data_IF_056607788784
#
_entry.id   IF_056607788784
#
_cell.length_a   1.000
_cell.length_b   1.000
_cell.length_c   1.000
_cell.angle_alpha   90.00
_cell.angle_beta   90.00
_cell.angle_gamma   90.00
#
_symmetry.space_group_name_H-M   'P 1'
#
loop_
_entity.id
_entity.type
_entity.pdbx_description
1 polymer ?
#
# COMPACT_ATOMS: atom_id res chain seq x y z
N UNK A 1 -2.66 41.90 -5.74
CA UNK A 1 -3.73 41.43 -6.97
C UNK A 1 -4.54 40.93 -6.14
N UNK A 2 -6.20 41.89 -6.42
CA UNK A 2 -7.30 41.32 -5.61
C UNK A 2 -7.49 40.53 -7.02
N UNK A 3 -8.21 39.38 -6.00
CA UNK A 3 -9.22 37.92 -6.48
C UNK A 3 -10.66 39.05 -7.38
N UNK A 4 -10.53 38.12 -8.41
CA UNK A 4 -12.08 38.63 -9.00
C UNK A 4 -12.95 38.11 -8.51
N UNK A 5 -14.01 38.53 -8.42
CA UNK A 5 -15.58 37.75 -7.61
C UNK A 5 -15.72 36.66 -8.37
N UNK A 6 -15.45 36.44 -9.59
CA UNK A 6 -15.66 34.84 -10.08
C UNK A 6 -15.00 33.71 -9.59
N UNK A 7 -13.38 33.75 -8.63
CA UNK A 7 -12.11 33.02 -8.56
C UNK A 7 -12.52 32.67 -6.87
N UNK A 8 -12.99 34.04 -6.12
CA UNK A 8 -13.75 33.78 -4.81
C UNK A 8 -14.69 33.02 -4.51
N UNK A 9 -15.71 32.88 -6.13
CA UNK A 9 -16.79 31.71 -5.95
C UNK A 9 -16.66 30.52 -6.25
N UNK A 10 -15.58 30.31 -7.52
CA UNK A 10 -14.85 28.94 -7.63
C UNK A 10 -14.31 28.34 -6.66
N UNK A 11 -13.33 29.52 -5.92
CA UNK A 11 -12.43 28.76 -4.43
C UNK A 11 -13.94 28.43 -2.88
N UNK A 12 -15.22 29.14 -3.17
CA UNK A 12 -15.99 28.64 -2.30
C UNK A 12 -16.81 27.30 -2.92
N UNK A 13 -16.62 27.20 -3.75
CA UNK A 13 -17.26 25.78 -4.19
C UNK A 13 -16.36 24.47 -4.17
N UNK A 14 -15.47 24.99 -4.44
CA UNK A 14 -14.01 23.39 -4.28
C UNK A 14 -14.27 23.60 -2.50
N UNK A 15 -14.03 24.49 -1.80
CA UNK A 15 -14.06 24.58 -0.10
C UNK A 15 -15.10 23.88 0.40
N UNK A 16 -16.74 23.53 -0.25
CA UNK A 16 -17.63 23.49 -0.39
C UNK A 16 -17.68 21.76 -0.13
N UNK A 17 -17.15 22.13 -1.41
CA UNK A 17 -17.12 20.51 -2.14
C UNK A 17 -16.07 19.48 -1.40
N UNK A 18 -14.78 20.14 -0.46
CA UNK A 18 -13.67 19.49 -0.01
C UNK A 18 -14.49 19.06 1.55
N UNK A 19 -15.18 19.88 2.30
CA UNK A 19 -16.09 19.60 3.12
C UNK A 19 -16.70 18.70 3.45
N UNK A 20 -17.89 18.58 2.15
CA UNK A 20 -18.89 17.58 2.09
C UNK A 20 -18.30 16.01 1.55
N UNK A 21 -16.69 16.18 1.25
CA UNK A 21 -16.25 15.08 0.98
C UNK A 21 -15.08 14.93 2.46
N UNK A 22 -15.24 15.35 3.28
CA UNK A 22 -14.73 14.36 4.34
C UNK A 22 -15.33 13.55 4.50
N UNK A 23 -14.04 12.46 4.00
CA UNK A 23 -14.65 10.99 4.44
C UNK A 23 -14.08 10.76 5.91
N UNK A 24 -14.65 10.77 7.04
CA UNK A 24 -14.05 9.71 8.11
C UNK A 24 -14.00 8.86 8.12
N UNK A 25 -12.30 8.57 7.32
CA UNK A 25 -12.13 7.17 7.52
C UNK A 25 -12.24 6.66 8.66
N UNK A 26 -13.19 6.03 9.43
CA UNK A 26 -13.04 4.89 10.34
C UNK A 26 -12.11 3.92 9.83
N UNK A 27 -10.72 3.93 10.59
CA UNK A 27 -9.84 2.54 10.47
C UNK A 27 -10.02 1.36 10.71
N UNK A 28 -11.61 1.30 11.87
CA UNK A 28 -12.01 -0.18 12.44
C UNK A 28 -13.06 -0.51 11.27
N UNK A 29 -13.33 0.72 10.65
CA UNK A 29 -14.47 -0.06 9.65
C UNK A 29 -13.88 -0.74 8.25
N UNK A 30 -12.99 -0.41 8.04
CA UNK A 30 -12.01 -0.98 6.56
C UNK A 30 -10.71 -2.01 7.73
N UNK A 31 -11.27 -2.58 8.72
CA UNK A 31 -10.24 -4.08 9.05
C UNK A 31 -10.90 -5.21 8.48
N UNK A 32 -10.25 -5.31 7.44
CA UNK A 32 -10.99 -6.82 6.78
C UNK A 32 -9.37 -8.02 7.51
N UNK A 33 -10.41 -9.08 7.91
CA UNK A 33 -9.97 -10.08 8.47
C UNK A 33 -9.88 -11.42 7.89
N UNK A 34 -8.79 -11.81 6.80
CA UNK A 34 -9.07 -13.14 6.07
C UNK A 34 -8.19 -14.48 6.59
N UNK A 35 -8.52 -15.32 6.55
CA UNK A 35 -7.79 -16.72 7.34
C UNK A 35 -7.96 -18.02 6.01
N UNK A 36 -6.82 -18.61 6.03
CA UNK A 36 -6.57 -19.46 5.03
C UNK A 36 -5.60 -20.37 6.28
N UNK A 37 -6.17 -21.65 5.69
CA UNK A 37 -5.57 -23.58 6.12
C UNK A 37 -4.40 -23.44 5.20
N UNK A 38 -3.16 -23.66 5.62
CA UNK A 38 -2.21 -24.40 4.83
C UNK A 38 -1.62 -25.66 5.54
N UNK A 39 -1.30 -26.73 4.59
CA UNK A 39 -0.83 -28.22 5.11
C UNK A 39 0.49 -27.81 4.80
N UNK A 40 0.99 -26.98 6.06
CA UNK A 40 2.58 -27.43 6.06
C UNK A 40 2.41 -27.04 7.76
N UNK A 41 4.14 -27.40 7.73
CA UNK A 41 4.82 -27.17 9.66
C UNK A 41 4.44 -25.83 9.89
N UNK A 42 4.30 -25.59 11.42
CA UNK A 42 4.45 -24.20 11.52
C UNK A 42 5.83 -23.51 11.31
N UNK A 43 6.75 -24.48 11.26
CA UNK A 43 8.07 -23.83 10.78
C UNK A 43 8.22 -23.80 10.16
N UNK A 44 7.98 -24.41 8.72
CA UNK A 44 7.91 -24.04 7.39
C UNK A 44 7.18 -23.08 6.92
N UNK A 45 5.92 -23.00 7.43
CA UNK A 45 5.19 -21.73 7.09
C UNK A 45 5.54 -20.58 7.56
N UNK A 46 6.27 -20.20 8.77
CA UNK A 46 7.33 -19.40 8.86
C UNK A 46 8.26 -18.81 8.14
N UNK A 47 8.98 -20.29 7.58
CA UNK A 47 10.20 -19.91 7.08
C UNK A 47 9.59 -19.19 5.57
N UNK A 48 8.45 -19.44 5.31
CA UNK A 48 7.87 -19.40 3.98
C UNK A 48 7.77 -17.84 3.90
N UNK A 49 6.52 -17.11 4.76
CA UNK A 49 6.35 -16.27 5.25
C UNK A 49 7.30 -15.36 5.13
N UNK A 50 8.61 -15.62 5.96
CA UNK A 50 9.46 -14.79 6.21
C UNK A 50 10.62 -14.13 5.20
N UNK A 51 10.35 -15.33 4.70
CA UNK A 51 11.66 -15.14 3.09
C UNK A 51 11.05 -14.15 2.36
N UNK A 52 11.90 -13.20 1.73
CA UNK A 52 11.83 -12.31 0.79
C UNK A 52 11.25 -12.64 -0.60
N UNK A 53 11.81 -13.49 -0.94
CA UNK A 53 12.17 -14.27 -2.15
C UNK A 53 10.99 -15.20 -2.67
N UNK A 54 10.08 -14.89 -1.56
CA UNK A 54 8.69 -15.83 -1.29
C UNK A 54 7.64 -15.33 -1.57
N UNK A 55 7.53 -13.50 -1.83
CA UNK A 55 6.34 -12.43 -1.56
C UNK A 55 5.98 -12.89 -2.98
N UNK A 56 6.37 -12.65 -4.25
CA UNK A 56 6.23 -12.62 -5.34
C UNK A 56 5.14 -14.11 -5.50
N UNK A 57 5.34 -15.19 -4.48
CA UNK A 57 4.96 -16.63 -4.63
C UNK A 57 3.47 -16.20 -3.89
N UNK A 58 3.11 -15.57 -2.61
CA UNK A 58 1.85 -16.14 -2.05
C UNK A 58 1.28 -14.47 -2.04
N UNK A 59 1.37 -13.13 -2.91
CA UNK A 59 1.18 -12.21 -2.42
C UNK A 59 0.86 -11.71 -4.45
N UNK A 60 -0.04 -12.32 -4.77
CA UNK A 60 -0.09 -12.47 -6.63
C UNK A 60 -0.28 -10.89 -6.94
N UNK A 61 -0.39 -9.91 -6.47
CA UNK A 61 -0.06 -8.24 -6.80
C UNK A 61 0.87 -7.78 -7.21
N UNK A 62 1.75 -8.61 -6.52
CA UNK A 62 3.35 -8.45 -6.57
C UNK A 62 3.68 -9.01 -7.89
N UNK A 63 4.39 -8.29 -8.87
CA UNK A 63 5.25 -8.38 -10.09
C UNK A 63 6.89 -8.95 -10.19
N UNK A 64 7.05 -7.81 -9.24
CA UNK A 64 9.02 -8.06 -8.51
C UNK A 64 8.72 -7.63 -7.02
N UNK A 65 9.56 -8.59 -6.45
CA UNK A 65 9.61 -7.83 -5.03
C UNK A 65 11.80 -8.46 -4.61
N UNK A 66 11.89 -7.08 -4.30
CA UNK A 66 13.61 -6.96 -4.55
C UNK A 66 14.22 -5.77 -3.60
N UNK A 67 15.42 -6.46 -2.86
CA UNK A 67 15.77 -5.64 -2.06
C UNK A 67 16.72 -4.49 -2.70
N UNK A 68 16.31 -3.31 -1.90
CA UNK A 68 16.65 -1.63 -2.44
C UNK A 68 17.66 -1.33 -1.75
N UNK A 69 17.97 -1.79 -0.66
CA UNK A 69 19.38 -1.68 0.06
C UNK A 69 20.09 -3.11 -0.01
N UNK A 70 21.52 -3.05 0.51
CA UNK A 70 22.22 -4.30 0.87
C UNK A 70 22.67 -4.86 2.06
N UNK A 71 21.80 -4.17 3.57
CA UNK A 71 21.89 -4.47 4.61
C UNK A 71 21.40 -5.90 4.52
N UNK A 72 21.60 -6.34 5.64
CA UNK A 72 21.55 -7.82 6.38
C UNK A 72 19.75 -7.70 6.53
N UNK A 73 19.31 -9.00 6.80
CA UNK A 73 17.60 -9.24 7.02
C UNK A 73 17.52 -8.55 8.06
N UNK A 74 16.83 -7.30 8.79
CA UNK A 74 17.07 -6.51 9.94
C UNK A 74 15.66 -5.35 10.02
N UNK A 75 15.69 -4.91 11.12
CA UNK A 75 14.46 -3.81 11.20
C UNK A 75 15.01 -2.64 10.49
N UNK A 76 14.77 -2.04 9.73
CA UNK A 76 14.79 -0.94 8.69
C UNK A 76 15.41 -1.31 7.30
N UNK A 77 15.06 -2.25 6.80
CA UNK A 77 15.85 -3.20 5.71
C UNK A 77 14.66 -2.87 4.58
N UNK A 78 14.99 -1.93 3.24
CA UNK A 78 14.20 -1.44 2.70
C UNK A 78 14.08 -2.24 1.69
N UNK A 79 12.39 -2.68 0.72
CA UNK A 79 12.38 -3.17 -0.51
C UNK A 79 11.68 -2.29 -1.48
N UNK A 80 11.66 -3.02 -2.71
CA UNK A 80 11.19 -2.30 -3.85
C UNK A 80 10.14 -3.37 -4.10
N UNK A 81 8.40 -3.59 -4.45
CA UNK A 81 8.22 -3.89 -4.67
C UNK A 81 6.97 -3.37 -6.50
N UNK A 82 6.86 -3.89 -7.19
CA UNK A 82 5.96 -3.74 -8.61
C UNK A 82 4.93 -4.07 -8.36
N UNK A 83 4.00 -3.31 -8.00
CA UNK A 83 2.45 -3.72 -8.61
C UNK A 83 1.90 -4.33 -10.00
N UNK A 84 1.23 -5.35 -9.74
CA UNK A 84 0.58 -5.10 -11.50
C UNK A 84 -0.66 -5.19 -11.16
N UNK A 85 -1.25 -3.70 -11.04
CA UNK A 85 -2.76 -3.52 -10.75
C UNK A 85 -4.10 -3.60 -12.15
N UNK A 86 -4.60 -4.42 -11.67
CA UNK A 86 -5.46 -4.81 -13.14
C UNK A 86 -6.43 -3.50 -13.51
N UNK A 87 -6.08 -2.95 -14.65
CA UNK A 87 -6.69 -1.68 -15.70
C UNK A 87 -5.94 -0.63 -15.22
N UNK A 88 -4.93 -0.26 -14.26
CA UNK A 88 -4.34 0.87 -14.00
C UNK A 88 -2.44 0.70 -14.76
N UNK A 89 -2.07 -0.37 -14.81
CA UNK A 89 -1.36 -0.92 -14.69
C UNK A 89 0.35 -0.98 -13.76
N UNK A 90 1.89 -1.29 -14.35
CA UNK A 90 2.63 -1.22 -13.20
C UNK A 90 2.55 -0.32 -12.06
N UNK A 91 2.48 -0.05 -10.87
CA UNK A 91 2.53 0.56 -9.85
C UNK A 91 3.79 -0.02 -9.02
N UNK A 92 4.94 1.41 -8.76
CA UNK A 92 6.10 1.01 -8.02
C UNK A 92 6.14 1.43 -6.80
N UNK A 93 6.23 0.75 -5.67
CA UNK A 93 5.73 1.19 -4.34
C UNK A 93 7.00 0.77 -3.12
N UNK A 94 7.85 1.52 -2.51
CA UNK A 94 8.95 1.52 -2.01
C UNK A 94 8.12 1.01 -0.59
N UNK A 95 8.57 -0.14 -0.11
CA UNK A 95 8.22 -0.47 1.21
C UNK A 95 9.33 -0.54 2.12
N UNK A 96 8.90 -0.39 3.74
CA UNK A 96 9.67 -0.14 4.56
C UNK A 96 9.33 -1.39 5.89
N UNK A 97 10.34 -1.85 5.92
CA UNK A 97 10.19 -3.17 7.05
C UNK A 97 10.40 -2.59 8.22
N UNK A 98 9.07 -1.81 8.66
CA UNK A 98 9.51 -1.07 10.80
C UNK A 98 9.46 -2.31 11.55
#
# INVERSE_FOLDING_TARGET
>A
MLLTQAQMLIALAFAVVAVLHQIDTDPAAWAASEQGSIYASREQLQRFITNPDSVEKWFNLVSLFKAADSRPLGVGKKYQAVYDLPLIGEALLCLFVS
#
